data_IF_577463695978
#
_entry.id   IF_577463695978
#
_cell.length_a   1.000
_cell.length_b   1.000
_cell.length_c   1.000
_cell.angle_alpha   90.00
_cell.angle_beta   90.00
_cell.angle_gamma   90.00
#
_symmetry.space_group_name_H-M   'P 1'
#
loop_
_entity.id
_entity.type
_entity.pdbx_description
1 polymer ?
#
# COMPACT_ATOMS: atom_id res chain seq x y z
N UNK A 1 -2.34 -2.44 7.13
CA UNK A 1 -2.20 -2.30 7.55
C UNK A 1 -2.80 -1.70 8.65
N UNK A 2 -3.96 -1.21 9.46
CA UNK A 2 -4.78 -0.59 10.14
C UNK A 2 -5.58 -1.95 10.58
N UNK A 3 -6.02 -2.39 9.49
CA UNK A 3 -6.45 -4.08 9.97
C UNK A 3 -6.04 -5.44 10.61
N UNK A 4 -4.95 -4.68 9.42
CA UNK A 4 -3.93 -6.43 10.20
C UNK A 4 -3.48 -6.11 11.50
N UNK A 5 -3.31 -5.04 11.85
CA UNK A 5 -3.04 -4.16 13.24
C UNK A 5 -4.41 -4.70 14.82
N UNK A 6 -5.32 -4.34 13.93
CA UNK A 6 -6.75 -4.98 14.47
C UNK A 6 -6.83 -6.33 15.33
N UNK A 7 -6.19 -7.63 13.51
CA UNK A 7 -6.15 -8.96 14.09
C UNK A 7 -5.25 -9.14 14.48
N UNK A 8 -4.44 -8.50 14.95
CA UNK A 8 -3.13 -8.57 15.34
C UNK A 8 -2.92 -8.71 16.78
N UNK A 9 -3.22 -9.54 17.81
CA UNK A 9 -3.59 -9.17 19.45
C UNK A 9 -1.56 -8.92 19.71
N UNK A 10 -0.97 -9.47 19.50
CA UNK A 10 0.89 -10.23 20.08
C UNK A 10 1.81 -10.10 19.35
N UNK A 11 1.66 -10.06 17.85
CA UNK A 11 3.06 -9.22 16.87
C UNK A 11 3.68 -8.04 16.99
N UNK A 12 4.93 -8.20 17.06
CA UNK A 12 6.04 -6.80 16.75
C UNK A 12 5.51 -6.04 15.70
N UNK A 13 5.40 -4.81 15.82
CA UNK A 13 4.81 -3.69 15.05
C UNK A 13 5.43 -4.36 13.27
N UNK A 14 6.82 -4.23 13.19
CA UNK A 14 7.53 -4.59 11.98
C UNK A 14 7.16 -5.97 11.08
N UNK A 15 6.70 -6.54 12.04
CA UNK A 15 5.74 -8.26 11.65
C UNK A 15 4.51 -8.09 11.10
N UNK A 16 4.13 -7.34 11.82
CA UNK A 16 2.47 -6.66 11.03
C UNK A 16 2.36 -5.97 10.14
N UNK A 17 3.47 -5.31 9.67
CA UNK A 17 3.40 -4.20 8.91
C UNK A 17 3.93 -4.34 7.61
N UNK A 18 4.86 -5.77 7.49
CA UNK A 18 5.68 -6.34 6.83
C UNK A 18 4.64 -7.23 5.85
N UNK A 19 4.17 -8.18 6.91
CA UNK A 19 2.79 -9.23 6.73
C UNK A 19 1.73 -8.00 5.97
N UNK A 20 1.29 -7.34 6.23
CA UNK A 20 0.63 -6.85 5.51
C UNK A 20 0.88 -5.47 4.29
N UNK A 21 2.12 -5.22 4.25
CA UNK A 21 2.79 -5.16 3.05
C UNK A 21 2.42 -5.82 1.91
N UNK A 22 2.90 -6.88 2.27
CA UNK A 22 3.33 -8.50 1.16
C UNK A 22 2.12 -8.81 0.86
N UNK A 23 1.37 -8.60 1.36
CA UNK A 23 -0.41 -9.19 1.21
C UNK A 23 -1.19 -8.33 0.21
N UNK A 24 -0.70 -6.64 0.40
CA UNK A 24 -1.40 -6.07 -0.60
C UNK A 24 -0.71 -5.83 -1.88
N UNK A 25 1.02 -5.93 -1.62
CA UNK A 25 1.76 -5.66 -2.73
C UNK A 25 1.48 -6.88 -3.70
N UNK A 26 1.39 -7.76 -3.54
CA UNK A 26 0.86 -8.73 -4.65
C UNK A 26 -0.42 -8.33 -5.22
N UNK A 27 -1.26 -7.82 -5.01
CA UNK A 27 -2.35 -7.15 -5.55
C UNK A 27 -1.98 -5.66 -6.10
N UNK A 28 -1.46 -4.91 -6.06
CA UNK A 28 -0.72 -3.53 -6.18
C UNK A 28 -0.05 -3.86 -7.86
N UNK A 29 1.10 -4.74 -7.24
CA UNK A 29 2.20 -5.74 -8.22
C UNK A 29 1.04 -5.82 -9.42
N UNK A 30 0.25 -7.06 -9.75
CA UNK A 30 -0.67 -7.66 -10.43
C UNK A 30 -1.32 -6.40 -11.02
N UNK A 31 -2.26 -5.34 -10.33
CA UNK A 31 -2.68 -4.59 -10.91
C UNK A 31 -2.23 -3.46 -11.54
N UNK A 32 -0.74 -2.83 -11.16
CA UNK A 32 0.13 -1.73 -11.78
C UNK A 32 0.45 -2.90 -13.15
N UNK A 33 0.89 -4.08 -13.17
CA UNK A 33 1.45 -4.96 -14.19
C UNK A 33 0.19 -5.03 -15.31
N UNK A 34 -0.86 -5.13 -14.83
CA UNK A 34 -2.16 -4.69 -15.93
C UNK A 34 -1.97 -3.65 -16.85
N UNK A 35 -1.52 -2.73 -16.06
CA UNK A 35 -2.50 -1.76 -16.39
C UNK A 35 -0.68 -0.99 -17.54
N UNK A 36 0.42 -1.54 -17.10
CA UNK A 36 1.40 -1.47 -17.85
C UNK A 36 1.03 -2.07 -19.49
N UNK A 37 0.46 -3.56 -19.32
CA UNK A 37 0.27 -4.44 -20.38
C UNK A 37 -0.68 -3.63 -21.18
N UNK A 38 -1.89 -2.98 -20.94
CA UNK A 38 -2.33 -2.16 -21.80
C UNK A 38 -2.04 -0.76 -22.50
N UNK A 39 -1.57 -0.33 -21.20
CA UNK A 39 -0.33 1.00 -21.97
C UNK A 39 0.46 0.34 -22.65
N UNK A 40 0.86 -0.70 -23.03
CA UNK A 40 2.32 -1.16 -23.93
C UNK A 40 1.34 -1.07 -25.07
N UNK A 41 0.06 -2.30 -25.07
CA UNK A 41 -0.50 -2.42 -26.05
C UNK A 41 -1.41 -0.83 -27.02
N UNK A 42 -1.68 0.10 -26.06
CA UNK A 42 -1.91 1.99 -26.68
C UNK A 42 -0.33 2.40 -27.15
N UNK A 43 0.96 1.91 -26.92
CA UNK A 43 1.61 2.54 -27.03
C UNK A 43 2.32 1.70 -28.56
N UNK A 44 1.94 1.00 -28.80
CA UNK A 44 2.61 -0.01 -30.14
C UNK A 44 1.59 -0.03 -30.91
N UNK A 45 0.43 -0.18 -30.70
CA UNK A 45 -0.91 -0.24 -31.34
C UNK A 45 -1.57 1.24 -31.47
N UNK A 46 -1.84 2.30 -30.49
CA UNK A 46 -2.68 3.12 -30.96
C UNK A 46 -2.16 4.39 -31.75
N UNK A 47 -1.14 4.46 -32.23
CA UNK A 47 -0.84 5.44 -33.17
C UNK A 47 -0.04 7.03 -32.57
N UNK A 48 0.43 7.72 -33.66
CA UNK A 48 1.03 9.27 -33.15
C UNK A 48 0.40 9.83 -31.95
N UNK A 49 -1.10 9.97 -32.05
CA UNK A 49 -2.02 11.11 -31.00
C UNK A 49 -1.87 10.55 -29.80
N UNK A 50 -1.59 9.10 -29.53
CA UNK A 50 -1.94 8.65 -27.91
C UNK A 50 -0.05 8.27 -27.82
N UNK A 51 0.58 8.15 -28.57
CA UNK A 51 1.86 7.53 -28.28
C UNK A 51 2.36 8.60 -26.93
N UNK A 52 2.08 10.03 -27.24
CA UNK A 52 3.19 10.79 -26.34
C UNK A 52 2.48 10.53 -24.65
N UNK A 53 0.97 10.24 -24.79
CA UNK A 53 -0.05 9.78 -23.35
C UNK A 53 0.48 8.90 -23.15
N UNK A 54 0.47 7.57 -23.69
CA UNK A 54 0.86 6.23 -23.19
C UNK A 54 2.51 5.96 -22.54
N UNK A 55 3.19 6.49 -22.77
CA UNK A 55 4.82 7.16 -22.66
C UNK A 55 4.51 7.52 -21.27
N UNK A 56 4.07 8.79 -21.24
CA UNK A 56 3.72 9.65 -20.06
C UNK A 56 3.26 8.98 -18.82
N UNK A 57 2.08 8.07 -19.15
CA UNK A 57 1.32 7.42 -18.16
C UNK A 57 2.00 5.80 -17.61
N UNK A 58 3.26 5.44 -18.92
CA UNK A 58 3.74 4.12 -18.34
C UNK A 58 4.84 5.00 -17.58
N UNK A 59 5.66 5.92 -17.55
CA UNK A 59 6.52 6.64 -16.61
C UNK A 59 5.66 6.76 -15.33
N UNK A 60 4.63 7.44 -15.22
CA UNK A 60 3.91 8.04 -14.00
C UNK A 60 3.77 6.20 -13.26
N UNK A 61 3.45 5.33 -13.51
CA UNK A 61 2.97 3.98 -13.27
C UNK A 61 4.07 3.30 -12.70
N UNK A 62 4.97 3.43 -13.22
CA UNK A 62 6.79 3.12 -12.69
C UNK A 62 6.87 3.93 -11.48
N UNK A 63 6.89 4.90 -11.71
CA UNK A 63 7.08 5.65 -10.58
C UNK A 63 5.95 5.85 -9.09
N UNK A 64 4.92 6.05 -9.38
CA UNK A 64 4.09 5.72 -8.17
C UNK A 64 4.13 4.01 -7.89
N UNK A 65 4.37 3.36 -8.69
CA UNK A 65 3.90 2.01 -7.87
C UNK A 65 5.57 1.41 -7.14
N UNK A 66 6.04 2.27 -7.16
CA UNK A 66 7.74 1.93 -6.96
C UNK A 66 7.61 3.45 -5.58
N UNK A 67 7.33 4.19 -5.40
CA UNK A 67 7.05 5.25 -4.43
C UNK A 67 6.34 4.91 -3.64
N UNK A 68 5.23 4.25 -4.34
CA UNK A 68 3.88 4.10 -2.92
C UNK A 68 4.15 2.92 -2.21
N UNK A 69 4.87 1.44 -2.35
CA UNK A 69 5.77 0.71 -2.23
C UNK A 69 6.16 0.88 -0.76
N UNK A 70 8.18 1.69 -1.52
CA UNK A 70 8.95 1.65 -0.85
C UNK A 70 8.74 3.00 0.19
N UNK A 71 8.51 4.28 -0.66
CA UNK A 71 8.31 5.41 0.49
C UNK A 71 7.37 5.52 1.38
N UNK A 72 6.11 4.49 1.12
CA UNK A 72 4.70 4.73 2.51
C UNK A 72 5.67 3.69 3.62
N UNK A 73 5.82 2.74 2.48
CA UNK A 73 6.56 1.87 4.06
C UNK A 73 7.98 2.16 4.79
N UNK A 74 9.03 3.06 4.34
CA UNK A 74 9.90 3.42 4.65
C UNK A 74 9.52 4.81 5.41
N UNK A 75 8.78 5.63 5.57
CA UNK A 75 8.29 6.83 6.24
C UNK A 75 7.27 5.79 7.91
N UNK A 76 6.75 5.11 7.01
CA UNK A 76 6.24 4.44 8.91
C UNK A 76 7.32 3.59 9.29
N UNK A 77 8.47 2.85 8.90
CA UNK A 77 9.25 2.85 9.90
C UNK A 77 10.31 3.96 10.35
N UNK A 78 10.47 5.38 9.40
CA UNK A 78 11.26 6.28 10.10
C UNK A 78 10.50 6.85 11.01
N UNK A 79 8.96 7.28 11.02
CA UNK A 79 8.30 7.65 11.91
C UNK A 79 8.48 7.18 13.45
N UNK A 80 8.85 5.58 13.26
CA UNK A 80 8.96 5.03 14.65
C UNK A 80 7.48 5.02 15.06
N UNK A 81 6.60 4.32 14.07
CA UNK A 81 5.37 4.46 13.98
C UNK A 81 4.93 3.18 14.89
N UNK A 82 5.15 3.39 16.92
CA UNK A 82 5.45 2.22 17.42
C UNK A 82 3.43 1.60 17.50
N UNK A 83 2.84 0.55 18.18
CA UNK A 83 1.97 0.50 18.34
C UNK A 83 0.91 1.17 18.64
N UNK A 84 1.60 1.55 19.89
CA UNK A 84 1.01 3.23 20.36
C UNK A 84 -0.19 3.87 19.15
N UNK A 85 0.26 4.07 18.25
CA UNK A 85 -0.28 5.41 17.93
C UNK A 85 -1.71 4.67 16.49
N UNK A 86 -1.49 3.29 17.00
CA UNK A 86 -2.95 2.67 15.88
C UNK A 86 -3.44 2.01 16.88
N UNK A 87 -3.45 2.14 18.18
CA UNK A 87 -4.05 1.86 19.43
C UNK A 87 -4.86 2.88 19.47
N UNK A 88 -5.99 3.32 19.28
CA UNK A 88 -7.10 3.52 19.67
C UNK A 88 -8.18 3.49 20.70
N UNK A 89 -7.98 4.03 21.89
CA UNK A 89 -8.00 3.54 23.36
C UNK A 89 -9.77 2.13 23.05
N UNK A 90 -9.67 1.03 23.60
CA UNK A 90 -10.59 0.32 23.64
C UNK A 90 -10.28 0.08 24.95
N UNK A 91 -9.33 0.67 25.77
CA UNK A 91 -9.80 0.36 27.48
C UNK A 91 -11.03 1.59 27.90
N UNK A 92 -11.85 2.09 27.25
CA UNK A 92 -12.80 2.71 27.62
C UNK A 92 -14.35 2.36 27.66
N UNK A 93 -14.46 1.15 27.05
CA UNK A 93 -15.36 0.53 26.53
C UNK A 93 -16.14 -1.10 27.13
N UNK A 94 -14.84 -1.47 27.96
CA UNK A 94 -15.12 -2.70 28.82
C UNK A 94 -15.19 -2.07 30.25
N UNK A 95 -14.95 -0.91 30.63
CA UNK A 95 -14.63 -0.86 32.19
C UNK A 95 -16.38 0.19 32.03
N UNK A 96 -16.95 0.44 31.31
CA UNK A 96 -18.14 0.87 31.32
C UNK A 96 -19.43 0.47 31.56
N UNK A 97 -19.28 -1.52 31.83
CA UNK A 97 -20.42 -2.09 31.73
C UNK A 97 -19.86 -2.96 32.79
N UNK A 98 -19.43 -2.31 33.90
CA UNK A 98 -19.45 -3.97 35.20
C UNK A 98 -20.13 -3.00 36.06
N UNK A 99 -20.55 -3.33 37.30
CA UNK A 99 -21.88 -3.76 37.29
C UNK A 99 -22.88 -2.39 37.87
#
# INVERSE_FOLDING_TARGET
IREDFHKSRLGDPVTVINRAVTRTLSRTMITSLTTLFVLAALYLFGGEMIRGFSITLIIGVIVGTYSSIYVANGLLLAMKVGKEDFMLHETQKEIDDMP
#
